data_IF_181198352975
#
_entry.id   IF_181198352975
#
_cell.length_a   1.000
_cell.length_b   1.000
_cell.length_c   1.000
_cell.angle_alpha   90.00
_cell.angle_beta   90.00
_cell.angle_gamma   90.00
#
_symmetry.space_group_name_H-M   'P 1'
#
loop_
_entity.id
_entity.type
_entity.pdbx_description
1 polymer ?
#
# COMPACT_ATOMS: atom_id res chain seq x y z
N UNK A 1 -29.20 5.30 -8.13
CA UNK A 1 -28.31 4.94 -9.42
C UNK A 1 -26.75 4.49 -8.36
N UNK A 2 -26.47 3.20 -8.86
CA UNK A 2 -25.18 2.70 -8.18
C UNK A 2 -24.26 3.53 -8.51
N UNK A 3 -23.39 4.43 -7.56
CA UNK A 3 -22.06 4.87 -7.76
C UNK A 3 -21.08 3.85 -8.30
N UNK A 4 -20.54 3.85 -9.23
CA UNK A 4 -19.32 3.14 -9.64
C UNK A 4 -18.49 3.40 -8.36
N UNK A 5 -17.70 1.80 -8.25
CA UNK A 5 -16.97 1.91 -6.61
C UNK A 5 -15.88 2.03 -7.06
N UNK A 6 -15.40 2.59 -5.97
CA UNK A 6 -13.99 3.22 -5.39
C UNK A 6 -12.88 3.17 -5.77
N UNK A 7 -12.61 2.92 -6.86
CA UNK A 7 -11.43 2.94 -8.27
C UNK A 7 -10.47 4.53 -7.82
N UNK A 8 -11.43 5.03 -7.41
CA UNK A 8 -11.05 6.58 -7.48
C UNK A 8 -10.01 6.97 -5.80
N UNK A 9 -9.76 6.29 -4.72
CA UNK A 9 -9.30 6.59 -3.63
C UNK A 9 -7.83 6.57 -3.83
N UNK A 10 -7.07 5.76 -5.37
CA UNK A 10 -5.77 6.03 -5.13
C UNK A 10 -5.92 6.09 -7.08
N UNK A 11 -4.99 7.33 -7.00
CA UNK A 11 -5.17 7.43 -8.16
C UNK A 11 -3.42 7.19 -9.44
N UNK A 12 -3.38 6.21 -8.01
CA UNK A 12 -2.03 5.49 -8.88
C UNK A 12 -1.91 4.15 -9.00
N UNK A 13 -3.15 3.47 -8.94
CA UNK A 13 -3.54 2.24 -9.31
C UNK A 13 -4.78 1.58 -7.95
N UNK A 14 -5.05 0.30 -7.90
CA UNK A 14 -5.91 -0.30 -6.50
C UNK A 14 -4.93 -0.17 -5.51
N UNK A 15 -6.06 0.24 -4.58
CA UNK A 15 -5.65 0.19 -3.17
C UNK A 15 -5.38 -1.07 -3.03
N UNK A 16 -3.82 -0.97 -1.89
CA UNK A 16 -3.10 -2.16 -1.34
C UNK A 16 -3.98 -2.41 0.31
N UNK A 17 -3.98 -3.63 0.30
CA UNK A 17 -4.07 -4.15 1.64
C UNK A 17 -2.56 -4.46 2.36
N UNK A 18 -2.23 -4.17 3.09
CA UNK A 18 -0.76 -4.21 3.53
C UNK A 18 -0.94 -4.65 5.17
N UNK A 19 -0.38 -5.84 5.66
CA UNK A 19 -0.21 -6.35 6.61
C UNK A 19 0.57 -5.51 8.00
N UNK A 20 1.37 -4.71 7.75
CA UNK A 20 2.31 -3.35 8.50
C UNK A 20 2.59 -2.51 7.45
N UNK A 21 1.88 -1.24 8.21
CA UNK A 21 2.65 -0.08 7.58
C UNK A 21 3.72 0.81 8.46
N UNK A 22 4.91 1.32 8.07
CA UNK A 22 5.77 1.72 8.68
C UNK A 22 5.97 3.12 8.13
N UNK A 23 6.48 4.01 8.97
CA UNK A 23 7.69 4.95 7.96
C UNK A 23 8.45 4.95 7.60
N UNK A 24 8.85 5.44 6.22
CA UNK A 24 10.11 5.23 5.60
C UNK A 24 11.56 5.80 6.33
N UNK A 25 11.40 6.68 7.60
CA UNK A 25 12.46 7.35 8.12
C UNK A 25 12.45 5.93 9.69
N UNK A 26 11.28 5.04 9.80
CA UNK A 26 11.71 4.05 10.74
C UNK A 26 12.99 2.99 10.47
N UNK A 27 13.44 2.79 11.56
CA UNK A 27 14.72 2.07 11.35
C UNK A 27 14.09 0.56 10.60
N UNK A 28 12.96 0.30 11.17
CA UNK A 28 12.32 -0.96 10.03
C UNK A 28 12.14 -0.56 8.91
N UNK A 29 11.77 0.05 8.07
CA UNK A 29 11.83 0.48 7.00
C UNK A 29 13.25 1.08 6.13
N UNK A 30 13.96 1.46 6.91
CA UNK A 30 15.54 1.55 6.69
C UNK A 30 16.21 0.42 6.38
N UNK A 31 16.20 -0.74 7.27
CA UNK A 31 16.65 -2.20 7.45
C UNK A 31 16.28 -2.75 6.03
N UNK A 32 14.57 -2.85 6.04
CA UNK A 32 14.23 -3.45 4.89
C UNK A 32 14.50 -2.97 3.33
N UNK A 33 14.75 -1.77 3.18
CA UNK A 33 15.30 -1.06 2.36
C UNK A 33 16.48 -1.51 1.74
N UNK A 34 17.26 -1.38 2.89
CA UNK A 34 18.56 -1.90 2.52
C UNK A 34 19.24 -3.26 2.34
N UNK A 35 18.31 -4.01 2.92
CA UNK A 35 18.39 -5.38 2.52
C UNK A 35 17.86 -5.87 0.74
N UNK A 36 17.03 -5.13 0.20
CA UNK A 36 16.47 -4.92 -0.97
C UNK A 36 17.01 -3.89 -2.27
N UNK A 37 17.74 -3.18 -1.55
CA UNK A 37 18.65 -1.99 -2.16
C UNK A 37 17.96 -0.59 -2.61
N UNK A 38 17.04 -0.80 -1.93
CA UNK A 38 15.77 0.54 -1.84
C UNK A 38 16.09 1.93 -1.00
N UNK A 39 16.36 3.07 -1.88
CA UNK A 39 16.82 4.06 -1.16
C UNK A 39 15.44 4.97 -0.26
N UNK A 40 15.31 4.72 0.56
CA UNK A 40 14.09 5.49 1.31
C UNK A 40 14.47 6.93 1.87
N UNK A 41 15.79 7.45 1.70
CA UNK A 41 15.94 8.85 2.06
C UNK A 41 15.32 10.03 1.68
N UNK A 42 14.90 10.08 0.34
CA UNK A 42 14.39 10.93 -0.31
C UNK A 42 12.71 10.68 -0.30
N UNK A 43 12.20 9.69 0.40
CA UNK A 43 10.48 9.03 0.56
C UNK A 43 10.26 9.76 1.65
N UNK A 44 9.51 10.93 1.93
CA UNK A 44 8.56 11.19 3.22
C UNK A 44 7.41 10.14 2.80
N UNK A 45 7.37 9.40 3.08
CA UNK A 45 6.23 8.31 2.44
C UNK A 45 5.92 7.12 3.54
N UNK A 46 4.73 6.47 3.83
CA UNK A 46 4.86 4.93 4.43
C UNK A 46 5.54 3.74 3.68
N UNK A 47 5.95 3.19 4.17
CA UNK A 47 6.26 2.14 3.81
C UNK A 47 5.59 0.78 3.98
N UNK A 48 4.57 0.28 3.26
CA UNK A 48 3.29 -0.94 3.05
C UNK A 48 4.62 -2.16 2.99
N UNK A 49 4.27 -3.48 4.08
CA UNK A 49 4.70 -4.64 4.17
C UNK A 49 4.10 -6.00 3.90
N UNK A 50 4.16 -6.95 3.04
CA UNK A 50 3.28 -8.00 2.37
C UNK A 50 1.94 -7.41 1.98
N UNK A 51 2.17 -6.82 1.01
CA UNK A 51 0.78 -6.14 0.61
C UNK A 51 -0.19 -6.37 -0.30
N UNK A 52 -1.38 -7.06 -0.40
CA UNK A 52 -2.13 -7.50 -1.87
C UNK A 52 -2.92 -6.25 -2.23
N UNK A 53 -3.01 -6.07 -3.54
CA UNK A 53 -4.03 -5.62 -4.01
C UNK A 53 -5.36 -6.18 -4.20
N UNK A 54 -6.07 -4.99 -3.45
CA UNK A 54 -7.51 -5.07 -3.56
C UNK A 54 -8.24 -5.03 -5.20
N UNK A 55 -8.38 -5.81 -5.45
CA UNK A 55 -8.76 -5.87 -7.18
C UNK A 55 -10.23 -5.91 -7.40
N UNK A 56 -10.68 -5.48 -8.20
CA UNK A 56 -12.05 -5.35 -8.47
C UNK A 56 -13.11 -5.98 -8.05
N UNK A 57 -12.75 -7.56 -8.29
CA UNK A 57 -13.59 -8.64 -7.49
C UNK A 57 -13.79 -8.68 -5.93
N UNK A 58 -13.20 -7.90 -5.46
CA UNK A 58 -13.52 -7.48 -3.68
C UNK A 58 -14.20 -6.58 -3.18
N UNK A 59 -14.29 -5.72 -4.03
CA UNK A 59 -15.43 -4.64 -3.89
C UNK A 59 -17.14 -4.87 -4.36
N UNK A 60 -17.20 -5.83 -5.18
CA UNK A 60 -18.85 -6.25 -5.43
C UNK A 60 -18.65 -7.12 -3.77
N UNK A 61 -18.06 -7.36 -3.32
CA UNK A 61 -18.27 -7.81 -2.03
C UNK A 61 -18.34 -7.14 -1.05
N UNK A 62 -17.97 -5.75 -0.67
CA UNK A 62 -17.18 -4.94 0.41
C UNK A 62 -15.29 -5.18 0.10
N UNK A 63 -15.23 -3.99 -0.19
CA UNK A 63 -13.77 -4.40 -0.07
C UNK A 63 -12.79 -4.65 1.50
N UNK A 64 -12.56 -5.78 1.70
CA UNK A 64 -12.20 -6.53 3.44
C UNK A 64 -11.00 -6.14 3.24
N UNK A 65 -10.04 -4.84 3.62
CA UNK A 65 -8.77 -5.31 3.84
C UNK A 65 -9.02 -6.00 5.55
N UNK A 66 -8.34 -6.53 6.23
CA UNK A 66 -8.59 -6.75 7.68
C UNK A 66 -7.43 -6.15 8.34
N UNK A 67 -6.57 -5.69 7.78
CA UNK A 67 -5.10 -4.98 8.00
C UNK A 67 -5.22 -3.36 7.62
N UNK A 68 -4.28 -3.14 7.27
CA UNK A 68 -3.85 -1.42 6.69
C UNK A 68 -4.71 -1.28 5.29
N UNK A 69 -5.61 -1.18 4.92
CA UNK A 69 -5.62 -0.49 3.72
C UNK A 69 -5.14 0.82 3.49
N UNK A 70 -4.28 1.22 2.34
CA UNK A 70 -3.19 2.20 1.79
C UNK A 70 -3.22 2.19 0.33
N UNK A 71 -3.51 3.85 -0.20
CA UNK A 71 -2.36 4.17 -1.36
C UNK A 71 -1.50 3.88 -1.52
N UNK A 72 -0.39 3.47 -2.51
CA UNK A 72 1.33 3.51 -2.57
C UNK A 72 1.29 3.18 -3.74
N UNK A 73 2.33 3.98 -4.27
CA UNK A 73 2.86 4.20 -5.52
C UNK A 73 3.73 3.81 -6.48
N UNK A 74 4.30 2.59 -5.32
CA UNK A 74 5.14 2.14 -5.86
C UNK A 74 5.37 0.47 -5.63
N UNK A 75 5.13 -0.20 -6.13
CA UNK A 75 5.61 -1.68 -5.72
C UNK A 75 6.57 -2.61 -5.93
N UNK A 76 7.21 -3.15 -4.86
CA UNK A 76 8.70 -3.90 -5.10
C UNK A 76 8.45 -5.42 -4.74
N UNK A 77 8.93 -6.53 -5.16
CA UNK A 77 9.24 -7.64 -5.07
C UNK A 77 7.67 -8.07 -5.38
N UNK A 78 6.44 -7.99 -6.00
CA UNK A 78 5.30 -8.53 -6.29
C UNK A 78 4.74 -8.32 -5.00
N UNK A 79 4.37 -6.94 -4.19
CA UNK A 79 3.78 -6.61 -3.51
C UNK A 79 4.64 -7.09 -1.65
N UNK A 80 5.63 -7.45 -1.71
CA UNK A 80 5.78 -7.88 -0.43
C UNK A 80 6.76 -6.51 0.57
N UNK A 81 7.23 -5.33 -0.67
CA UNK A 81 7.23 -3.86 -0.35
C UNK A 81 6.74 -3.06 -1.13
N UNK A 82 5.91 -2.47 -0.82
CA UNK A 82 5.58 -1.09 -1.31
C UNK A 82 5.83 0.10 -1.00
N UNK A 83 5.80 1.35 -1.65
CA UNK A 83 6.40 2.18 -1.00
C UNK A 83 5.78 3.32 -1.43
N UNK A 84 5.64 4.89 -0.73
CA UNK A 84 5.41 5.94 -1.27
C UNK A 84 3.56 6.03 -0.73
N UNK A 85 3.11 5.10 0.36
CA UNK A 85 2.23 4.65 1.16
C UNK A 85 1.36 6.17 1.82
N UNK A 86 0.01 6.04 1.64
CA UNK A 86 -0.86 6.64 2.57
C UNK A 86 -2.13 5.95 3.14
N UNK A 87 -2.51 6.05 4.33
CA UNK A 87 -3.61 5.30 4.64
C UNK A 87 -4.86 5.81 3.99
N UNK A 88 -5.90 4.99 3.49
CA UNK A 88 -7.05 5.10 3.03
C UNK A 88 -7.94 4.32 3.84
N UNK A 89 -9.81 4.85 3.62
CA UNK A 89 -10.60 4.45 4.58
C UNK A 89 -11.54 4.04 3.33
N UNK A 90 -11.42 2.47 3.74
CA UNK A 90 -12.54 1.47 2.84
C UNK A 90 -14.19 1.37 3.11
#
# INVERSE_FOLDING_TARGET
SPVPGNDSQCNTGPVQCCNSVHQSQSQEAGLIASLIGINLQDVNAMVGLQCNPITAVGVAGGAKCSQQPVCCSDNHYNGLVVVGCSPVNL
#
